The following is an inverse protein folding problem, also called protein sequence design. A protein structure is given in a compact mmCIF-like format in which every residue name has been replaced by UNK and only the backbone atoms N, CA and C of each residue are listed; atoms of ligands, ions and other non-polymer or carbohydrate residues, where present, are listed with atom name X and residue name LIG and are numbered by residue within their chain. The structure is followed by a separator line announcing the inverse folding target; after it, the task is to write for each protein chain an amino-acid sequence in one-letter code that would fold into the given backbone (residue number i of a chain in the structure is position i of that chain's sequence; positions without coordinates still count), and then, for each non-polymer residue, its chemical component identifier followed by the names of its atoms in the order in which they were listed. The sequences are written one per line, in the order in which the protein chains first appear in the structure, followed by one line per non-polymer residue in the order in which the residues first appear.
data_IF_924251514135
#
_entry.id   IF_924251514135
#
_cell.length_a   1.000
_cell.length_b   1.000
_cell.length_c   1.000
_cell.angle_alpha   90.00
_cell.angle_beta   90.00
_cell.angle_gamma   90.00
#
_symmetry.space_group_name_H-M   'P 1'
#
loop_
_entity.id
_entity.type
_entity.pdbx_description
1 polymer ?
#
# COMPACT_ATOMS: atom_id res chain seq x y z
N UNK A 1 -87.76 -32.51 -39.38
CA UNK A 1 -87.43 -31.66 -40.21
C UNK A 1 -85.91 -30.99 -39.64
N UNK A 2 -84.75 -31.31 -40.21
CA UNK A 2 -83.29 -31.51 -39.33
C UNK A 2 -83.16 -30.46 -40.19
N UNK A 3 -82.14 -29.30 -38.95
CA UNK A 3 -81.31 -28.31 -39.55
C UNK A 3 -79.92 -28.59 -39.10
N UNK A 4 -78.82 -28.93 -39.86
CA UNK A 4 -77.69 -29.33 -39.63
C UNK A 4 -76.54 -27.90 -39.41
N UNK A 5 -75.99 -27.98 -38.10
CA UNK A 5 -75.09 -27.21 -37.98
C UNK A 5 -73.97 -26.67 -38.91
N UNK A 6 -73.43 -25.84 -39.29
CA UNK A 6 -71.99 -25.66 -39.77
C UNK A 6 -70.84 -25.53 -39.20
N UNK A 7 -70.07 -26.33 -39.40
CA UNK A 7 -68.59 -26.45 -38.31
C UNK A 7 -67.65 -25.30 -38.82
N UNK A 8 -67.64 -24.71 -38.15
CA UNK A 8 -66.10 -23.21 -38.34
C UNK A 8 -64.88 -23.66 -37.62
N UNK A 9 -64.04 -24.35 -39.10
CA UNK A 9 -62.93 -24.11 -38.29
C UNK A 9 -62.22 -22.87 -38.13
N UNK A 10 -61.65 -23.15 -37.23
CA UNK A 10 -60.57 -21.76 -36.54
C UNK A 10 -59.41 -22.91 -36.73
N UNK A 11 -58.31 -22.10 -37.77
CA UNK A 11 -56.85 -22.01 -37.92
C UNK A 11 -56.43 -21.43 -36.39
N UNK A 12 -55.66 -22.11 -35.92
CA UNK A 12 -54.98 -21.60 -34.83
C UNK A 12 -53.18 -21.67 -35.81
N UNK A 13 -53.15 -20.26 -35.87
CA UNK A 13 -51.76 -19.81 -36.19
C UNK A 13 -50.86 -20.20 -34.87
N UNK A 14 -49.84 -21.02 -34.54
CA UNK A 14 -48.80 -20.83 -33.85
C UNK A 14 -47.62 -19.75 -34.07
N UNK A 15 -47.96 -18.50 -33.50
CA UNK A 15 -47.18 -17.90 -33.65
C UNK A 15 -45.71 -18.39 -32.69
N UNK A 16 -44.51 -19.11 -32.90
CA UNK A 16 -43.38 -19.46 -32.75
C UNK A 16 -42.55 -18.03 -32.33
N UNK A 17 -42.67 -17.80 -30.87
CA UNK A 17 -41.76 -16.43 -30.55
C UNK A 17 -40.72 -17.25 -30.43
N UNK A 18 -39.39 -16.85 -30.97
CA UNK A 18 -37.92 -17.34 -30.67
C UNK A 18 -37.46 -16.30 -29.94
N UNK A 19 -37.13 -16.64 -28.89
CA UNK A 19 -36.42 -16.02 -27.69
C UNK A 19 -35.24 -16.03 -28.19
N UNK A 20 -34.19 -14.75 -29.10
CA UNK A 20 -32.80 -14.83 -28.69
C UNK A 20 -32.54 -14.87 -27.32
N UNK A 21 -31.88 -15.59 -26.61
CA UNK A 21 -31.15 -15.67 -26.03
C UNK A 21 -29.51 -15.05 -26.16
N UNK A 22 -29.31 -13.80 -26.38
CA UNK A 22 -28.32 -12.96 -26.01
C UNK A 22 -27.34 -13.43 -25.06
N UNK A 23 -26.51 -14.24 -25.30
CA UNK A 23 -24.83 -14.71 -24.28
C UNK A 23 -24.37 -13.46 -24.06
N UNK A 24 -24.49 -12.86 -23.07
CA UNK A 24 -23.58 -11.57 -22.89
C UNK A 24 -22.49 -12.29 -22.27
N UNK A 25 -20.82 -12.79 -23.36
CA UNK A 25 -19.78 -13.36 -23.05
C UNK A 25 -19.07 -12.19 -22.17
N UNK A 26 -19.72 -12.36 -20.92
CA UNK A 26 -18.44 -11.48 -20.17
C UNK A 26 -17.46 -12.33 -20.48
N UNK A 27 -16.41 -11.48 -21.22
CA UNK A 27 -14.73 -11.60 -21.50
C UNK A 27 -14.18 -11.10 -20.19
N UNK A 28 -13.23 -11.61 -19.17
CA UNK A 28 -12.69 -10.91 -18.37
C UNK A 28 -11.87 -9.70 -19.28
N UNK A 29 -12.10 -8.71 -18.88
CA UNK A 29 -11.33 -7.53 -19.74
C UNK A 29 -9.83 -7.85 -18.29
N UNK A 30 -9.07 -8.85 -19.29
CA UNK A 30 -7.36 -8.76 -18.47
C UNK A 30 -7.40 -7.22 -18.91
N UNK A 31 -7.15 -6.50 -17.75
CA UNK A 31 -6.23 -5.37 -17.84
C UNK A 31 -4.96 -5.76 -17.94
N UNK A 32 -4.50 -5.68 -19.63
CA UNK A 32 -2.86 -5.75 -19.71
C UNK A 32 -2.28 -5.14 -18.83
N UNK A 33 -1.38 -5.22 -17.10
CA UNK A 33 -0.45 -4.07 -16.89
C UNK A 33 -0.03 -3.33 -17.45
N UNK A 34 -0.81 -1.97 -17.48
CA UNK A 34 -0.14 -0.84 -18.22
C UNK A 34 1.31 -0.44 -18.12
N UNK A 35 1.71 -0.34 -19.42
CA UNK A 35 3.28 0.21 -19.12
C UNK A 35 3.12 1.03 -18.07
N UNK A 36 3.86 0.99 -17.09
CA UNK A 36 4.48 1.99 -15.90
C UNK A 36 5.18 3.15 -17.05
N UNK A 37 4.52 4.17 -16.51
CA UNK A 37 4.97 5.66 -17.25
C UNK A 37 6.34 5.83 -16.29
N UNK A 38 6.99 6.65 -16.93
CA UNK A 38 8.55 7.03 -16.34
C UNK A 38 9.53 6.17 -17.07
N UNK A 39 10.72 6.32 -16.18
CA UNK A 39 11.58 5.62 -16.35
C UNK A 39 12.03 4.33 -16.21
N UNK A 40 12.16 3.46 -17.35
CA UNK A 40 12.64 2.21 -16.74
C UNK A 40 14.39 1.91 -16.23
N UNK A 41 14.39 1.37 -15.37
CA UNK A 41 15.59 1.18 -14.52
C UNK A 41 15.71 -0.66 -13.99
N UNK A 42 17.12 -1.03 -13.65
CA UNK A 42 17.45 -2.13 -13.34
C UNK A 42 17.60 -1.92 -11.75
N UNK A 43 16.31 -3.04 -10.88
CA UNK A 43 16.78 -3.24 -9.58
C UNK A 43 16.87 -5.05 -9.45
N UNK A 44 18.30 -5.51 -9.57
CA UNK A 44 18.26 -6.53 -9.00
C UNK A 44 18.31 -7.76 -9.78
N UNK A 45 18.15 -7.25 -11.63
CA UNK A 45 17.75 -8.66 -13.15
C UNK A 45 16.38 -8.02 -12.51
N UNK A 46 15.54 -7.40 -12.00
CA UNK A 46 13.97 -6.77 -11.87
C UNK A 46 13.97 -5.22 -12.71
N UNK A 47 12.85 -5.23 -13.47
CA UNK A 47 12.01 -3.84 -14.32
C UNK A 47 11.96 -2.84 -13.04
N UNK A 48 12.21 -1.61 -12.73
CA UNK A 48 11.97 -1.17 -11.62
C UNK A 48 11.61 0.10 -12.38
N UNK A 49 10.55 1.23 -12.29
CA UNK A 49 10.44 2.24 -12.86
C UNK A 49 9.93 3.33 -11.46
N UNK A 50 10.93 4.44 -12.89
CA UNK A 50 10.88 5.56 -11.70
C UNK A 50 9.26 6.53 -12.20
N UNK A 51 8.75 6.75 -11.62
CA UNK A 51 7.72 7.88 -12.16
C UNK A 51 7.22 8.65 -11.02
N UNK A 52 6.45 9.96 -11.27
CA UNK A 52 5.48 10.47 -10.75
C UNK A 52 4.25 10.66 -10.37
N UNK A 53 3.86 10.64 -8.95
CA UNK A 53 2.35 10.64 -8.56
C UNK A 53 2.21 11.81 -8.03
N UNK A 54 1.04 12.35 -8.51
CA UNK A 54 0.62 14.02 -7.60
C UNK A 54 1.99 14.93 -7.37
N UNK A 55 3.43 14.80 -8.28
CA UNK A 55 4.33 16.00 -7.84
C UNK A 55 5.39 14.63 -6.57
N UNK A 56 5.00 13.96 -6.22
CA UNK A 56 5.94 12.80 -5.94
C UNK A 56 6.46 11.89 -6.41
N UNK A 57 7.58 11.92 -6.09
CA UNK A 57 8.82 10.47 -6.57
C UNK A 57 8.27 9.47 -6.34
N UNK A 58 7.80 8.50 -7.75
CA UNK A 58 7.64 7.01 -6.49
C UNK A 58 8.56 6.16 -7.60
N UNK A 59 8.60 4.63 -7.07
CA UNK A 59 8.67 3.64 -7.82
C UNK A 59 8.16 2.07 -7.81
N UNK A 60 8.43 1.74 -8.57
CA UNK A 60 7.72 0.03 -8.27
C UNK A 60 8.67 -0.81 -8.80
N UNK A 61 9.21 -1.72 -8.28
CA UNK A 61 9.26 -3.00 -9.02
C UNK A 61 8.52 -3.94 -9.20
N UNK A 62 8.65 -4.58 -10.45
CA UNK A 62 8.10 -5.62 -11.00
C UNK A 62 8.34 -6.90 -11.01
N UNK A 63 7.70 -8.09 -10.09
CA UNK A 63 8.13 -9.22 -10.40
C UNK A 63 8.32 -9.70 -11.93
N UNK A 64 8.93 -11.10 -12.44
CA UNK A 64 8.88 -11.17 -13.14
C UNK A 64 7.91 -12.25 -13.28
N UNK A 65 7.34 -12.66 -12.91
CA UNK A 65 5.58 -13.59 -12.67
C UNK A 65 5.04 -13.08 -11.48
N UNK A 66 3.81 -12.30 -11.75
CA UNK A 66 3.16 -12.11 -11.07
C UNK A 66 2.29 -12.63 -10.47
N UNK A 67 1.87 -12.74 -8.99
CA UNK A 67 1.42 -13.87 -7.82
C UNK A 67 -0.08 -13.06 -8.02
N UNK A 68 -1.10 -14.68 -7.93
CA UNK A 68 -2.18 -14.06 -8.11
C UNK A 68 -3.11 -13.02 -7.24
N UNK A 69 -3.76 -11.76 -7.32
CA UNK A 69 -3.88 -11.13 -6.36
C UNK A 69 -3.27 -9.76 -5.92
N UNK A 70 -2.14 -10.19 -6.98
CA UNK A 70 -0.72 -8.80 -6.99
C UNK A 70 -0.56 -8.14 -5.96
N UNK A 71 -0.26 -9.08 -4.58
CA UNK A 71 1.04 -8.71 -3.31
C UNK A 71 1.81 -7.34 -3.78
N UNK A 72 2.52 -7.59 -2.65
CA UNK A 72 3.24 -5.92 -2.67
C UNK A 72 3.63 -5.51 -0.96
N UNK A 73 5.16 -5.40 -1.54
CA UNK A 73 5.42 -4.63 0.24
C UNK A 73 5.83 -3.73 0.04
N UNK A 74 5.71 -2.83 0.52
CA UNK A 74 6.31 -1.31 0.68
C UNK A 74 6.75 -0.72 1.71
N UNK A 75 8.18 -0.23 0.66
CA UNK A 75 9.27 0.12 1.57
C UNK A 75 9.37 1.61 1.70
N UNK A 76 9.57 1.80 2.92
CA UNK A 76 8.87 3.29 3.88
C UNK A 76 10.06 4.58 3.85
N UNK A 77 11.40 3.67 3.10
CA UNK A 77 12.99 4.85 3.63
C UNK A 77 13.85 3.62 2.82
N UNK A 78 14.70 4.78 2.42
CA UNK A 78 16.61 4.05 2.17
C UNK A 78 16.47 2.97 0.77
N UNK A 79 15.53 2.87 -0.44
CA UNK A 79 15.06 2.02 -1.39
C UNK A 79 16.26 1.44 -1.76
N UNK A 80 16.27 0.13 -1.86
CA UNK A 80 17.55 -0.33 -2.33
C UNK A 80 18.69 -0.54 -1.18
N UNK A 81 18.46 0.03 -0.10
CA UNK A 81 19.71 -0.44 1.19
C UNK A 81 19.36 -1.85 1.76
N UNK A 82 20.34 -3.17 1.45
CA UNK A 82 19.83 -4.45 2.21
C UNK A 82 18.65 -5.54 1.93
N UNK A 83 18.51 -4.62 0.40
CA UNK A 83 16.95 -5.23 -0.07
C UNK A 83 16.98 -6.95 -0.60
N UNK A 84 17.38 -7.31 0.63
CA UNK A 84 17.46 -9.17 0.70
C UNK A 84 15.81 -9.52 0.69
N UNK A 85 14.83 -8.81 1.79
CA UNK A 85 13.51 -9.42 1.59
C UNK A 85 13.06 -8.68 0.40
N UNK A 86 13.40 -7.62 -0.08
CA UNK A 86 12.16 -7.36 -1.11
C UNK A 86 12.70 -8.17 -2.65
N UNK A 87 13.75 -8.84 -2.26
CA UNK A 87 14.29 -9.81 -3.76
C UNK A 87 13.64 -10.97 -3.73
N UNK A 88 13.72 -11.10 -2.06
CA UNK A 88 13.68 -12.98 -2.37
C UNK A 88 11.44 -12.66 -2.18
N UNK A 89 10.64 -11.57 -2.11
CA UNK A 89 9.28 -11.26 -2.49
C UNK A 89 8.89 -11.09 -3.47
N UNK A 90 10.18 -10.53 -4.59
CA UNK A 90 10.02 -10.23 -5.68
C UNK A 90 10.17 -11.49 -6.92
N UNK A 91 11.06 -12.11 -6.76
CA UNK A 91 11.02 -14.26 -6.53
C UNK A 91 9.96 -14.43 -6.26
N UNK A 92 8.72 -14.41 -5.42
CA UNK A 92 7.26 -14.73 -5.11
C UNK A 92 6.50 -14.10 -6.00
N UNK A 93 6.64 -13.22 -6.72
CA UNK A 93 5.81 -12.72 -7.57
C UNK A 93 5.01 -11.47 -7.05
N UNK A 94 5.49 -10.79 -5.81
CA UNK A 94 5.30 -9.58 -4.93
C UNK A 94 6.03 -8.49 -5.92
N UNK A 95 5.17 -7.57 -5.90
CA UNK A 95 5.79 -6.09 -6.42
C UNK A 95 5.99 -5.19 -5.12
N UNK A 96 7.23 -4.32 -5.28
CA UNK A 96 8.30 -3.40 -4.45
C UNK A 96 7.54 -1.98 -4.56
N UNK A 97 7.11 -1.64 -3.91
CA UNK A 97 6.19 0.14 -4.12
C UNK A 97 7.18 0.80 -3.38
N UNK A 98 7.63 2.39 -3.84
CA UNK A 98 7.89 3.41 -2.85
C UNK A 98 7.51 4.38 -3.22
N UNK A 99 7.23 5.42 -2.32
CA UNK A 99 6.53 7.05 -2.52
C UNK A 99 7.75 7.69 -1.72
N UNK A 100 8.50 8.77 -2.18
CA UNK A 100 9.66 9.64 -0.95
C UNK A 100 8.50 10.13 -0.30
N UNK A 101 8.96 9.89 1.26
CA UNK A 101 7.86 10.96 2.38
C UNK A 101 9.00 11.36 3.21
N UNK A 102 10.25 11.18 3.04
CA UNK A 102 11.58 11.00 3.78
C UNK A 102 11.44 12.10 4.73
N UNK A 103 11.57 13.17 4.11
CA UNK A 103 11.50 14.66 5.36
C UNK A 103 9.97 15.01 5.93
N UNK A 104 9.21 14.15 5.47
CA UNK A 104 8.13 14.21 6.50
C UNK A 104 8.08 13.56 8.02
N UNK A 105 9.11 12.75 8.32
CA UNK A 105 9.04 12.03 9.42
C UNK A 105 8.02 11.28 9.95
N UNK A 106 6.84 11.02 8.88
CA UNK A 106 5.61 9.90 9.62
C UNK A 106 4.59 11.41 9.55
N UNK A 107 4.88 12.26 9.49
CA UNK A 107 3.64 13.10 9.94
C UNK A 107 2.43 12.87 9.19
N UNK A 108 1.22 13.60 9.75
CA UNK A 108 -0.06 13.74 8.96
C UNK A 108 0.03 13.89 7.07
N UNK A 109 1.16 14.56 7.16
CA UNK A 109 1.49 14.77 5.64
C UNK A 109 1.86 13.63 4.54
N UNK A 110 2.95 13.28 5.82
CA UNK A 110 3.38 12.10 4.84
C UNK A 110 2.33 11.09 4.47
N UNK A 111 1.84 10.79 5.77
CA UNK A 111 0.04 10.29 5.67
C UNK A 111 -0.65 10.05 4.65
N UNK A 112 -0.72 11.30 4.29
CA UNK A 112 -1.87 12.04 3.10
C UNK A 112 -1.27 11.66 2.40
N UNK A 113 0.01 11.96 2.21
CA UNK A 113 1.11 11.28 0.10
C UNK A 113 0.91 9.83 0.44
N UNK A 114 0.65 9.26 1.27
CA UNK A 114 0.97 7.64 1.36
C UNK A 114 -0.28 7.01 1.41
N UNK A 115 -1.73 7.76 1.62
CA UNK A 115 -2.74 7.85 1.52
C UNK A 115 -3.50 7.59 -0.48
N UNK A 116 -2.52 9.01 -0.98
CA UNK A 116 -2.81 8.86 -2.24
C UNK A 116 -2.30 7.69 -3.15
N UNK A 117 -1.33 7.54 -3.11
CA UNK A 117 -0.31 6.44 -3.47
C UNK A 117 -0.65 5.10 -3.73
N UNK A 118 -1.33 4.59 -2.25
CA UNK A 118 -2.21 3.60 -1.74
C UNK A 118 -3.16 3.38 -2.92
N UNK A 119 -4.05 4.63 -2.95
CA UNK A 119 -4.67 4.98 -3.46
C UNK A 119 -4.73 4.31 -5.32
N UNK A 120 -3.32 5.23 -5.61
CA UNK A 120 -3.01 5.12 -6.80
C UNK A 120 -2.83 3.41 -7.44
N UNK A 121 -2.39 2.48 -6.57
CA UNK A 121 -1.83 1.26 -7.43
C UNK A 121 -2.96 0.05 -7.07
N UNK A 122 -3.78 0.52 -6.05
CA UNK A 122 -4.68 -0.35 -5.75
C UNK A 122 -6.02 -0.26 -6.32
N UNK A 123 -6.35 0.77 -6.76
CA UNK A 123 -7.39 1.37 -8.14
C UNK A 123 -7.03 1.70 -9.56
N UNK A 124 -6.29 1.89 -9.61
CA UNK A 124 -5.67 2.33 -11.12
C UNK A 124 -4.80 1.43 -11.65
N UNK A 125 -3.86 0.46 -10.62
CA UNK A 125 -3.27 -1.21 -11.11
C UNK A 125 -3.50 -1.89 -10.25
N UNK A 126 -4.73 -2.43 -9.96
CA UNK A 126 -5.28 -3.12 -9.27
C UNK A 126 -4.29 -4.14 -7.97
N UNK A 127 -3.96 -3.13 -7.38
CA UNK A 127 -2.77 -4.20 -6.20
C UNK A 127 -3.64 -4.58 -5.38
N UNK A 128 -3.23 -5.65 -4.44
CA UNK A 128 -3.91 -6.34 -3.45
C UNK A 128 -4.73 -5.19 -2.48
N UNK A 129 -5.49 -4.89 -1.73
CA UNK A 129 -5.86 -4.16 -0.81
C UNK A 129 -4.99 -4.57 0.56
N UNK A 130 -4.82 -5.13 0.88
CA UNK A 130 -3.74 -5.49 1.96
C UNK A 130 -2.13 -5.03 1.35
N UNK A 131 -1.24 -4.46 2.38
CA UNK A 131 0.05 -4.60 1.64
C UNK A 131 0.54 -5.04 2.70
N UNK A 132 2.17 -5.61 2.55
CA UNK A 132 3.22 -5.57 3.71
C UNK A 132 3.74 -3.83 3.57
N UNK A 133 3.93 -3.74 5.15
CA UNK A 133 4.40 -2.61 5.34
C UNK A 133 6.22 -3.06 5.75
N UNK A 134 7.38 -2.26 5.16
CA UNK A 134 8.37 -2.42 5.76
C UNK A 134 9.36 -1.06 5.82
N UNK A 135 9.94 -1.15 6.96
CA UNK A 135 10.46 -0.01 7.45
C UNK A 135 11.73 0.03 8.53
N UNK A 136 12.97 0.33 7.57
CA UNK A 136 14.05 0.41 8.40
C UNK A 136 14.29 1.90 9.25
N UNK A 137 14.74 1.88 10.08
CA UNK A 137 15.65 3.40 10.60
C UNK A 137 14.22 4.17 11.05
N UNK A 138 14.30 5.35 10.79
CA UNK A 138 13.14 6.25 10.62
C UNK A 138 12.03 6.34 9.45
N UNK A 139 11.74 4.85 9.08
CA UNK A 139 10.84 4.61 8.10
C UNK A 139 9.54 3.89 8.85
N UNK A 140 10.36 3.39 10.45
CA UNK A 140 9.30 3.19 11.41
C UNK A 140 8.26 4.19 11.39
N UNK A 141 8.67 5.52 11.69
CA UNK A 141 7.73 6.50 11.71
C UNK A 141 6.46 6.82 11.15
N UNK A 142 6.44 6.40 9.94
CA UNK A 142 5.31 6.24 8.62
C UNK A 142 4.63 5.31 8.49
N UNK A 143 5.38 4.07 8.71
CA UNK A 143 5.10 2.53 8.59
C UNK A 143 3.94 2.17 9.74
N UNK A 144 4.00 2.67 10.94
CA UNK A 144 3.33 2.69 12.33
C UNK A 144 2.36 3.94 11.89
N UNK A 145 2.55 5.01 11.85
CA UNK A 145 1.66 5.97 11.77
C UNK A 145 0.10 6.15 10.84
N UNK A 146 0.60 5.23 9.63
CA UNK A 146 -0.37 4.89 8.23
C UNK A 146 -0.75 3.77 8.44
N UNK A 147 -0.64 2.61 9.66
CA UNK A 147 -0.68 1.61 9.57
C UNK A 147 -1.84 1.93 10.81
N UNK A 148 -1.81 2.57 12.03
CA UNK A 148 -2.69 2.99 13.27
C UNK A 148 -4.09 3.45 12.66
N UNK A 149 -3.35 4.29 11.61
CA UNK A 149 -5.24 5.04 10.54
C UNK A 149 -5.96 3.78 9.73
N UNK A 150 -4.68 2.93 9.35
CA UNK A 150 -5.40 2.10 8.15
C UNK A 150 -5.03 1.19 8.33
N UNK A 151 -5.34 0.13 9.97
CA UNK A 151 -5.26 -1.33 9.88
C UNK A 151 -5.58 -2.19 9.14
N UNK A 152 -7.66 -1.92 7.95
CA UNK A 152 -7.79 -2.74 7.49
C UNK A 152 -6.71 -3.09 6.08
N UNK A 153 -5.90 -1.93 5.93
CA UNK A 153 -5.40 -2.25 4.35
C UNK A 153 -3.70 -2.80 4.85
N UNK A 154 -3.55 -3.37 5.94
CA UNK A 154 -1.96 -3.80 6.55
C UNK A 154 -2.17 -5.38 6.11
N UNK A 155 -1.56 -5.66 5.42
CA UNK A 155 -1.26 -7.81 5.96
C UNK A 155 -0.49 -7.97 7.18
N UNK A 156 1.06 -7.23 7.28
CA UNK A 156 1.87 -7.61 8.38
C UNK A 156 2.89 -6.03 8.53
N UNK A 157 3.48 -6.14 9.21
CA UNK A 157 4.72 -4.95 9.55
C UNK A 157 6.44 -5.79 9.72
N UNK A 158 7.24 -5.43 8.89
CA UNK A 158 8.80 -6.12 8.96
C UNK A 158 9.22 -4.99 9.11
N UNK A 159 9.92 -4.47 10.38
CA UNK A 159 10.91 -3.38 11.06
C UNK A 159 11.98 -3.15 11.11
N UNK A 160 12.84 -3.07 11.00
CA UNK A 160 14.51 -2.84 10.83
C UNK A 160 15.12 -1.52 11.86
N UNK A 161 15.28 -1.78 13.04
CA UNK A 161 15.79 -0.94 13.91
C UNK A 161 14.86 0.50 13.75
N UNK A 162 13.48 0.09 14.08
CA UNK A 162 12.54 1.12 13.48
C UNK A 162 12.30 2.56 14.86
N UNK A 163 12.69 3.40 14.25
CA UNK A 163 12.06 4.60 15.04
C UNK A 163 10.33 4.99 15.19
N UNK A 164 10.02 4.40 16.56
CA UNK A 164 9.04 4.91 16.84
C UNK A 164 8.44 5.74 17.78
N UNK A 165 9.41 6.49 18.28
CA UNK A 165 9.02 8.01 18.75
C UNK A 165 10.14 8.90 18.21
N UNK A 166 9.60 10.07 17.57
CA UNK A 166 10.82 11.24 17.24
C UNK A 166 11.37 11.62 18.16
N UNK A 167 11.05 12.00 19.57
CA UNK A 167 11.68 12.40 20.66
C UNK A 167 12.73 11.58 20.78
N UNK A 168 13.46 10.18 20.61
CA UNK A 168 13.92 9.30 20.67
C UNK A 168 15.26 9.90 19.27
N UNK A 169 14.61 9.72 18.44
CA UNK A 169 14.74 10.31 16.99
C UNK A 169 13.68 10.90 16.10
N UNK A 170 14.39 12.25 15.33
CA UNK A 170 15.95 13.42 15.46
C UNK A 170 15.82 13.97 16.46
N UNK A 171 15.39 13.93 17.54
CA UNK A 171 15.08 14.98 18.49
C UNK A 171 16.50 14.61 19.53
N UNK A 172 16.83 13.59 20.00
CA UNK A 172 17.92 13.35 20.90
C UNK A 172 19.27 12.89 19.71
N UNK A 173 18.52 11.97 18.90
CA UNK A 173 20.05 11.30 18.21
C UNK A 173 20.34 12.03 16.90
N UNK A 174 19.89 13.44 16.81
CA UNK A 174 20.26 13.70 15.38
C UNK A 174 20.74 15.20 15.51
N UNK A 175 20.73 15.99 14.47
CA UNK A 175 21.49 17.32 14.20
C UNK A 175 19.98 18.09 14.92
N UNK A 176 20.39 19.68 14.98
CA UNK A 176 19.05 20.52 15.31
C UNK A 176 18.85 20.38 13.96
N UNK A 177 19.09 20.38 13.12
CA UNK A 177 18.21 21.19 11.66
C UNK A 177 17.46 19.91 11.26
N UNK A 178 17.73 18.67 11.58
CA UNK A 178 17.51 17.55 11.41
C UNK A 178 15.82 17.37 12.25
N UNK A 179 16.12 17.83 13.56
CA UNK A 179 15.29 18.12 14.33
C UNK A 179 14.14 19.52 14.16
N UNK A 180 14.50 20.63 13.65
CA UNK A 180 13.97 21.26 12.98
C UNK A 180 12.69 20.75 11.81
N UNK A 181 13.66 20.65 11.06
CA UNK A 181 12.38 19.68 9.89
C UNK A 181 11.61 18.83 10.48
N UNK A 182 12.14 18.20 11.54
CA UNK A 182 10.72 17.18 11.93
C UNK A 182 9.56 17.97 12.31
N UNK A 183 9.51 19.15 13.38
CA UNK A 183 8.94 19.91 13.89
C UNK A 183 8.06 20.97 12.84
N UNK A 184 8.31 21.37 11.75
CA UNK A 184 8.15 21.96 10.22
C UNK A 184 7.36 20.61 9.90
N UNK A 185 7.70 19.60 9.86
CA UNK A 185 6.75 18.27 9.39
C UNK A 185 5.25 18.25 10.09
N UNK A 186 5.26 18.51 11.03
CA UNK A 186 4.21 18.26 12.37
C UNK A 186 3.76 19.74 12.31
N UNK A 187 4.16 20.95 11.82
CA UNK A 187 3.61 21.73 12.00
C UNK A 187 3.66 22.41 13.61
N UNK A 188 4.91 21.96 14.20
CA UNK A 188 4.86 21.79 16.10
C UNK A 188 5.70 22.74 16.22
N UNK A 189 6.06 23.71 17.21
CA UNK A 189 6.83 23.72 18.31
C UNK A 189 7.24 22.75 19.35
N UNK A 190 8.82 23.06 19.49
CA UNK A 190 8.82 22.30 20.60
C UNK A 190 8.33 21.95 21.72
N UNK A 191 7.91 23.09 22.58
CA UNK A 191 7.06 22.27 23.52
C UNK A 191 5.78 21.68 23.23
N UNK A 192 5.38 22.02 22.07
CA UNK A 192 4.07 20.90 21.42
C UNK A 192 4.61 19.23 21.15
N UNK A 193 5.79 19.36 20.78
CA UNK A 193 6.36 17.90 20.26
C UNK A 193 6.81 16.97 21.27
N UNK A 194 7.63 17.53 22.63
CA UNK A 194 7.67 17.60 23.80
C UNK A 194 6.20 16.59 24.60
N UNK A 195 5.46 17.34 24.26
CA UNK A 195 3.93 16.71 24.58
C UNK A 195 3.51 15.87 23.93
N UNK A 196 3.85 15.55 23.24
CA UNK A 196 2.71 14.99 21.74
C UNK A 196 2.88 13.29 21.97
N UNK A 197 1.66 12.58 22.92
CA UNK A 197 0.79 11.47 22.92
C UNK A 197 1.22 10.41 21.07
N UNK A 198 1.03 10.91 19.86
CA UNK A 198 1.00 10.51 18.93
C UNK A 198 2.00 10.38 18.11
N UNK A 199 3.47 9.66 18.51
CA UNK A 199 4.06 8.80 18.01
C UNK A 199 3.69 6.73 18.07
N UNK A 200 4.07 6.43 16.90
CA UNK A 200 3.71 4.97 16.82
C UNK A 200 3.86 4.47 18.52
N UNK A 201 4.55 4.08 18.98
CA UNK A 201 4.76 3.59 20.32
C UNK A 201 2.96 3.93 20.94
N UNK A 202 2.87 4.99 20.91
CA UNK A 202 1.20 5.97 22.01
C UNK A 202 -0.15 4.75 21.16
N UNK A 203 0.08 4.41 19.75
CA UNK A 203 -0.92 4.15 19.00
C UNK A 203 -1.17 2.92 18.39
N UNK A 204 -0.32 1.73 19.22
CA UNK A 204 -0.59 0.48 18.45
C UNK A 204 -1.68 -0.42 19.02
N UNK A 205 -2.57 -0.14 19.74
CA UNK A 205 -3.81 -0.34 19.87
C UNK A 205 -4.85 -0.92 18.46
N UNK A 206 -5.08 -0.13 17.87
CA UNK A 206 -5.56 -0.24 16.92
C UNK A 206 -4.51 -1.40 15.65
N UNK A 207 -3.54 -1.50 15.86
CA UNK A 207 -2.45 -2.86 15.34
C UNK A 207 -3.22 -4.24 15.65
N UNK A 208 -2.90 -3.92 17.34
CA UNK A 208 -3.05 -4.90 17.81
C UNK A 208 -4.66 -5.52 17.76
N UNK A 209 -5.65 -4.94 17.56
CA UNK A 209 -7.16 -5.02 17.62
C UNK A 209 -7.89 -5.38 16.54
N UNK A 210 -6.61 -5.07 15.12
CA UNK A 210 -6.63 -5.64 13.88
C UNK A 210 -6.03 -7.02 13.80
N UNK A 211 -5.33 -7.89 14.80
CA UNK A 211 -4.31 -8.86 14.36
C UNK A 211 -3.41 -8.66 13.89
N UNK A 212 -2.48 -7.38 14.11
CA UNK A 212 -1.39 -7.63 12.33
C UNK A 212 -0.21 -7.77 12.98
N UNK A 213 0.21 -8.78 12.24
CA UNK A 213 1.22 -9.92 12.61
C UNK A 213 2.75 -8.79 12.54
N UNK A 214 4.01 -8.55 13.65
CA UNK A 214 4.92 -7.67 13.56
C UNK A 214 5.95 -8.30 13.70
N UNK A 215 6.92 -8.42 13.01
CA UNK A 215 7.87 -8.70 12.91
C UNK A 215 9.32 -7.74 13.28
N UNK A 216 9.81 -7.36 14.30
CA UNK A 216 10.91 -6.45 14.40
C UNK A 216 12.32 -7.09 14.52
N UNK A 217 13.72 -6.49 14.17
CA UNK A 217 15.11 -7.03 13.62
C UNK A 217 15.69 -5.58 15.06
N UNK A 218 15.44 -5.66 15.63
CA UNK A 218 16.77 -4.75 16.65
C UNK A 218 17.72 -5.07 17.36
N UNK A 219 18.88 -4.44 17.34
CA UNK A 219 19.97 -4.47 18.22
C UNK A 219 20.26 -4.06 19.04
N UNK A 220 20.57 -4.94 20.12
CA UNK A 220 20.34 -4.60 21.51
C UNK A 220 21.46 -3.91 21.85
N UNK A 221 22.85 -3.81 21.00
CA UNK A 221 23.34 -2.30 21.65
C UNK A 221 23.17 -1.24 20.36
N UNK A 222 22.07 -0.88 19.88
CA UNK A 222 21.70 0.28 18.99
C UNK A 222 21.92 1.55 19.73
N UNK A 223 22.75 2.28 19.61
CA UNK A 223 22.81 3.30 20.05
C UNK A 223 22.23 4.76 19.83
N UNK A 224 21.59 4.27 18.53
CA UNK A 224 20.78 5.38 17.47
C UNK A 224 19.86 5.43 17.92
N UNK A 225 19.01 4.11 17.69
CA UNK A 225 17.73 4.26 17.80
C UNK A 225 17.59 2.81 18.85
N UNK A 226 17.87 3.32 20.33
CA UNK A 226 17.65 2.30 21.38
C UNK A 226 16.45 1.81 21.32
N UNK A 227 16.26 0.60 21.68
CA UNK A 227 15.19 -0.44 22.12
C UNK A 227 13.99 0.19 23.64
N UNK A 228 14.88 0.70 23.89
CA UNK A 228 14.39 1.48 25.27
C UNK A 228 13.11 2.77 25.03
N UNK A 229 14.02 3.08 23.93
CA UNK A 229 13.13 4.49 23.55
C UNK A 229 12.21 4.42 22.39
N UNK A 230 12.08 3.17 21.60
CA UNK A 230 11.36 2.88 20.49
C UNK A 230 10.98 1.41 20.67
#
# INVERSE_FOLDING_TARGET
MFSKPLVLNRLFRSTRRLWLCVLIIFSPTVALAGEWAGTQTDFHSFDQYDFEVDGLDCKIVVPKEIAEGRPWIWRARFFGHEPQTEIALLKKGFHVAYVDVADLFGSPKAVDRWDRFYGYLTESHGFSKKTVLEGLSRGGLIIYNWAAINPDKVHCIYADAPVCDFKSWPMKKSSKATWQKCLDAYEMTEAEALRFHGNPIDNLKPLAEAGIALLHIIGEADEVVPVADN
#
